data_IF_624218050912
#
_entry.id   IF_624218050912
#
_cell.length_a   1.000
_cell.length_b   1.000
_cell.length_c   1.000
_cell.angle_alpha   90.00
_cell.angle_beta   90.00
_cell.angle_gamma   90.00
#
_symmetry.space_group_name_H-M   'P 1'
#
loop_
_entity.id
_entity.type
_entity.pdbx_description
1 polymer ?
#
# COMPACT_ATOMS: atom_id res chain seq x y z
N UNK A 1 50.10 27.28 -41.57
CA UNK A 1 49.69 25.85 -40.95
C UNK A 1 48.46 25.68 -40.03
N UNK A 2 47.31 26.09 -40.38
CA UNK A 2 46.37 26.20 -39.90
C UNK A 2 46.09 24.76 -39.28
N UNK A 3 45.26 24.49 -37.91
CA UNK A 3 44.84 23.01 -37.42
C UNK A 3 43.18 23.20 -37.45
N UNK A 4 43.14 21.68 -38.30
CA UNK A 4 41.84 20.97 -38.41
C UNK A 4 40.65 21.37 -37.30
N UNK A 5 39.25 22.01 -37.37
CA UNK A 5 38.70 21.84 -36.34
C UNK A 5 37.76 20.26 -36.20
N UNK A 6 38.09 19.61 -34.79
CA UNK A 6 37.22 18.56 -35.23
C UNK A 6 35.98 18.85 -34.48
N UNK A 7 34.83 19.00 -35.43
CA UNK A 7 33.29 18.68 -35.17
C UNK A 7 33.33 17.31 -33.72
N UNK A 8 33.13 17.84 -32.89
CA UNK A 8 32.86 16.83 -31.96
C UNK A 8 31.16 16.08 -32.07
N UNK A 9 30.69 15.15 -32.54
CA UNK A 9 29.36 14.51 -32.83
C UNK A 9 29.31 14.33 -31.23
N UNK A 10 27.88 15.06 -30.66
CA UNK A 10 27.53 14.99 -29.75
C UNK A 10 26.42 13.67 -29.50
N UNK A 11 26.82 12.79 -29.23
CA UNK A 11 26.33 11.93 -29.02
C UNK A 11 24.83 12.13 -28.32
N UNK A 12 23.84 11.30 -28.74
CA UNK A 12 22.71 11.51 -27.89
C UNK A 12 22.55 10.84 -26.48
N UNK A 13 22.28 11.30 -25.67
CA UNK A 13 22.36 10.28 -24.17
C UNK A 13 20.84 9.72 -24.74
N UNK A 14 20.69 8.68 -24.48
CA UNK A 14 19.71 7.14 -24.22
C UNK A 14 19.75 7.94 -23.00
N UNK A 15 18.20 8.48 -23.10
CA UNK A 15 17.17 7.91 -21.70
C UNK A 15 17.06 6.49 -21.31
N UNK A 16 17.77 6.42 -20.47
CA UNK A 16 17.82 4.84 -19.85
C UNK A 16 16.53 5.21 -18.88
N UNK A 17 15.40 5.36 -19.57
CA UNK A 17 14.21 4.63 -19.15
C UNK A 17 13.97 3.62 -18.47
N UNK A 18 14.34 3.45 -16.95
CA UNK A 18 14.11 2.25 -15.96
C UNK A 18 13.07 1.42 -16.19
N UNK A 19 12.51 1.81 -17.35
CA UNK A 19 10.80 1.01 -17.59
C UNK A 19 10.81 -0.33 -18.01
N UNK A 20 11.99 -1.07 -18.44
CA UNK A 20 12.29 -2.97 -18.71
C UNK A 20 12.74 -3.33 -18.44
N UNK A 21 13.20 -3.71 -16.89
CA UNK A 21 14.40 -3.87 -15.83
C UNK A 21 13.44 -5.43 -15.16
N UNK A 22 11.93 -5.96 -15.13
CA UNK A 22 11.16 -6.30 -14.38
C UNK A 22 10.82 -7.85 -14.69
N UNK A 23 11.13 -7.90 -15.55
CA UNK A 23 10.38 -9.19 -16.77
C UNK A 23 11.32 -11.05 -15.90
N UNK A 24 12.40 -10.34 -15.68
CA UNK A 24 12.54 -11.54 -14.56
C UNK A 24 12.54 -11.31 -13.05
N UNK A 25 11.77 -10.66 -12.65
CA UNK A 25 11.84 -10.79 -11.52
C UNK A 25 9.91 -11.23 -11.19
N UNK A 26 10.82 -13.02 -11.38
CA UNK A 26 9.87 -14.21 -11.44
C UNK A 26 10.56 -14.93 -10.95
N UNK A 27 9.86 -15.92 -10.42
CA UNK A 27 10.57 -16.94 -9.86
C UNK A 27 10.84 -18.00 -11.30
N UNK A 28 11.79 -18.94 -11.33
CA UNK A 28 12.93 -19.98 -11.90
C UNK A 28 11.67 -20.85 -12.85
N UNK A 29 10.74 -21.27 -11.54
CA UNK A 29 9.83 -22.16 -12.12
C UNK A 29 8.54 -21.82 -12.69
N UNK A 30 8.13 -20.16 -13.04
CA UNK A 30 7.21 -19.50 -14.02
C UNK A 30 8.08 -19.68 -15.03
N UNK A 31 8.92 -19.13 -15.59
CA UNK A 31 9.96 -19.46 -16.88
C UNK A 31 10.01 -20.71 -17.33
N UNK A 32 10.02 -21.44 -16.39
CA UNK A 32 10.11 -22.81 -16.74
C UNK A 32 8.69 -23.93 -17.31
N UNK A 33 7.62 -23.43 -16.51
CA UNK A 33 6.47 -23.88 -16.47
C UNK A 33 5.83 -22.75 -18.07
N UNK A 34 6.35 -21.74 -17.90
CA UNK A 34 5.82 -20.94 -19.70
C UNK A 34 6.54 -21.31 -20.95
N UNK A 35 7.65 -22.19 -20.80
CA UNK A 35 8.54 -23.00 -21.92
C UNK A 35 7.41 -24.14 -21.91
N UNK A 36 7.26 -24.99 -20.83
CA UNK A 36 6.51 -26.37 -21.15
C UNK A 36 5.00 -25.69 -22.24
N UNK A 37 4.18 -24.58 -21.19
CA UNK A 37 3.07 -24.59 -22.22
C UNK A 37 3.57 -23.62 -23.76
N UNK A 38 4.52 -23.41 -23.79
CA UNK A 38 5.22 -22.43 -25.24
C UNK A 38 5.23 -23.93 -26.08
N UNK A 39 5.97 -24.97 -25.68
CA UNK A 39 5.81 -26.27 -26.62
C UNK A 39 4.92 -26.97 -26.65
N UNK A 40 3.91 -27.13 -25.91
CA UNK A 40 3.11 -27.63 -26.15
C UNK A 40 1.49 -27.10 -26.71
N UNK A 41 2.01 -25.60 -27.05
CA UNK A 41 0.96 -24.48 -27.97
C UNK A 41 -0.19 -24.74 -26.44
N UNK A 42 -0.02 -24.80 -25.17
CA UNK A 42 -1.05 -24.38 -24.66
C UNK A 42 -1.02 -22.95 -24.49
N UNK A 43 -1.64 -22.07 -25.43
CA UNK A 43 -2.46 -20.75 -25.66
C UNK A 43 -3.30 -20.45 -25.41
N UNK A 44 -4.37 -21.23 -25.17
CA UNK A 44 -6.08 -20.87 -24.13
C UNK A 44 -5.73 -19.77 -23.54
N UNK A 45 -7.30 -19.17 -23.47
CA UNK A 45 -7.57 -18.29 -22.08
C UNK A 45 -7.58 -19.06 -20.72
N UNK A 46 -6.75 -18.40 -19.85
CA UNK A 46 -6.76 -18.76 -18.74
C UNK A 46 -7.00 -17.73 -17.66
N UNK A 47 -8.01 -18.16 -16.87
CA UNK A 47 -8.48 -17.17 -15.27
C UNK A 47 -7.74 -17.39 -14.34
N UNK A 48 -6.61 -16.26 -14.01
CA UNK A 48 -6.37 -16.78 -12.53
C UNK A 48 -7.10 -15.08 -11.39
N UNK A 49 -7.09 -16.32 -10.29
CA UNK A 49 -7.41 -14.61 -9.19
C UNK A 49 -6.99 -14.56 -8.17
N UNK A 50 -6.38 -13.55 -7.42
CA UNK A 50 -5.80 -13.34 -6.55
C UNK A 50 -6.93 -12.73 -5.54
N UNK A 51 -6.46 -13.31 -4.02
CA UNK A 51 -7.28 -13.07 -2.82
C UNK A 51 -6.63 -13.77 -1.65
N UNK A 52 -7.41 -13.32 -0.73
CA UNK A 52 -6.51 -13.42 0.68
C UNK A 52 -7.56 -14.91 1.21
N UNK A 53 -7.33 -15.72 2.09
CA UNK A 53 -7.84 -16.98 1.76
C UNK A 53 -8.18 -16.69 3.93
N UNK A 54 -7.38 -15.83 4.37
CA UNK A 54 -7.98 -16.02 5.87
C UNK A 54 -7.41 -14.70 6.25
N UNK A 55 -8.02 -13.74 7.16
CA UNK A 55 -7.61 -12.27 7.17
C UNK A 55 -6.94 -12.62 8.40
N UNK A 56 -5.85 -11.69 9.00
CA UNK A 56 -4.58 -11.98 10.41
C UNK A 56 -5.69 -11.45 10.91
N UNK A 57 -5.96 -12.04 12.48
CA UNK A 57 -5.94 -12.17 13.90
C UNK A 57 -6.43 -10.40 14.14
N UNK A 58 -7.69 -9.96 14.25
CA UNK A 58 -8.42 -8.62 14.62
C UNK A 58 -8.45 -7.43 13.42
N UNK A 59 -8.39 -8.41 12.32
CA UNK A 59 -8.08 -7.74 11.33
C UNK A 59 -9.72 -8.14 10.22
N UNK A 60 -10.42 -7.51 10.46
CA UNK A 60 -11.89 -8.21 9.83
C UNK A 60 -12.53 -7.76 8.67
N UNK A 61 -11.73 -7.01 7.96
CA UNK A 61 -11.60 -6.29 6.28
C UNK A 61 -9.55 -5.99 6.17
N UNK A 62 -9.43 -6.02 5.01
CA UNK A 62 -8.17 -5.50 4.06
C UNK A 62 -8.70 -4.02 3.43
N UNK A 63 -7.71 -3.01 3.19
CA UNK A 63 -7.89 -2.53 1.93
C UNK A 63 -7.56 -2.67 0.59
N UNK A 64 -7.97 -3.14 -0.44
CA UNK A 64 -7.94 -2.92 -2.12
C UNK A 64 -6.39 -2.03 -1.98
N UNK A 65 -5.39 -2.36 -2.32
CA UNK A 65 -3.91 -1.16 -2.87
C UNK A 65 -3.11 -1.56 -3.48
N UNK A 66 -2.52 -1.51 -4.43
CA UNK A 66 -0.62 -1.35 -5.43
C UNK A 66 -1.68 -1.53 -6.60
N UNK A 67 -2.82 -1.31 -7.21
CA UNK A 67 -3.42 -1.43 -8.32
C UNK A 67 -2.32 -0.78 -9.68
N UNK A 68 -2.26 0.72 -9.36
CA UNK A 68 -2.09 1.68 -10.50
C UNK A 68 -0.63 0.99 -10.47
N UNK A 69 0.62 1.18 -9.55
CA UNK A 69 1.75 0.79 -9.62
C UNK A 69 2.03 -0.77 -10.13
N UNK A 70 1.29 -1.68 -10.25
CA UNK A 70 0.95 -2.75 -10.30
C UNK A 70 0.59 -2.93 -11.93
N UNK A 71 -0.10 -2.21 -12.49
CA UNK A 71 -0.51 -1.76 -13.70
C UNK A 71 0.41 -1.32 -14.64
N UNK A 72 1.05 -0.13 -14.28
CA UNK A 72 2.16 0.33 -14.86
C UNK A 72 2.81 -0.67 -15.12
N UNK A 73 3.61 -1.32 -14.31
CA UNK A 73 4.46 -2.74 -14.31
C UNK A 73 3.81 -3.68 -15.34
N UNK A 74 2.88 -4.10 -15.35
CA UNK A 74 2.33 -4.77 -16.01
C UNK A 74 2.49 -4.49 -17.57
N UNK A 75 1.77 -3.13 -17.81
CA UNK A 75 1.52 -2.95 -19.24
C UNK A 75 2.96 -2.56 -19.92
N UNK A 76 4.25 -2.22 -19.05
CA UNK A 76 5.57 -2.02 -19.11
C UNK A 76 6.43 -3.45 -19.42
N UNK A 77 5.38 -4.64 -19.02
CA UNK A 77 6.70 -5.47 -19.02
C UNK A 77 7.45 -6.05 -20.21
N UNK A 78 8.47 -5.95 -20.18
CA UNK A 78 9.48 -6.55 -21.57
C UNK A 78 10.33 -7.20 -21.06
N UNK A 79 11.09 -8.12 -22.51
CA UNK A 79 12.28 -8.79 -22.23
C UNK A 79 13.70 -7.84 -22.65
N UNK A 80 14.41 -7.79 -22.08
CA UNK A 80 15.39 -6.41 -22.60
C UNK A 80 16.57 -7.77 -22.93
N UNK A 81 17.39 -7.43 -24.17
CA UNK A 81 18.38 -8.44 -24.49
C UNK A 81 19.08 -8.85 -23.79
N UNK A 82 19.26 -7.93 -22.81
CA UNK A 82 20.68 -8.23 -21.90
C UNK A 82 19.42 -9.52 -20.89
N UNK A 83 18.32 -9.87 -20.69
CA UNK A 83 17.67 -10.82 -19.77
C UNK A 83 17.65 -12.30 -20.96
N UNK A 84 17.41 -11.55 -21.96
CA UNK A 84 17.68 -12.80 -23.22
C UNK A 84 19.15 -14.02 -23.01
N UNK A 85 20.45 -12.79 -23.11
CA UNK A 85 21.43 -12.95 -22.70
C UNK A 85 21.50 -14.05 -21.37
N UNK A 86 20.96 -13.45 -20.66
CA UNK A 86 21.15 -14.44 -19.31
C UNK A 86 20.45 -15.18 -19.26
N UNK A 87 19.30 -15.24 -19.82
CA UNK A 87 18.55 -17.13 -19.75
C UNK A 87 19.29 -17.45 -20.85
N UNK A 88 19.75 -17.42 -21.86
CA UNK A 88 20.44 -18.20 -22.42
C UNK A 88 22.01 -19.03 -21.95
N UNK A 89 22.42 -18.08 -21.12
CA UNK A 89 23.57 -18.43 -20.37
C UNK A 89 22.92 -19.64 -19.04
N UNK A 90 22.03 -19.61 -18.48
CA UNK A 90 21.21 -20.93 -18.13
C UNK A 90 21.49 -22.39 -18.50
N UNK A 91 21.14 -22.61 -20.05
CA UNK A 91 21.16 -23.52 -20.62
C UNK A 91 19.79 -24.53 -20.25
N UNK A 92 18.66 -23.67 -20.01
CA UNK A 92 17.77 -24.54 -19.86
C UNK A 92 16.49 -24.40 -20.85
N UNK A 93 16.62 -23.28 -21.60
CA UNK A 93 15.62 -22.45 -22.19
C UNK A 93 15.85 -22.58 -23.59
N UNK A 94 15.18 -23.48 -24.82
CA UNK A 94 15.30 -23.45 -25.90
C UNK A 94 15.52 -21.72 -26.35
N UNK A 95 16.16 -21.83 -27.69
CA UNK A 95 16.49 -20.90 -28.90
C UNK A 95 14.86 -20.46 -29.02
N UNK A 96 14.35 -21.20 -29.42
CA UNK A 96 12.94 -20.91 -30.00
C UNK A 96 11.63 -20.26 -28.93
N UNK A 97 11.91 -20.71 -27.40
CA UNK A 97 11.63 -20.12 -26.45
C UNK A 97 12.05 -18.68 -25.96
N UNK A 98 13.20 -18.22 -25.85
CA UNK A 98 14.07 -17.11 -25.98
C UNK A 98 13.71 -16.57 -26.97
N UNK A 99 13.72 -17.10 -28.75
CA UNK A 99 13.16 -15.86 -29.39
C UNK A 99 12.07 -15.71 -29.72
N UNK A 100 10.90 -16.02 -29.06
CA UNK A 100 9.39 -15.93 -28.33
C UNK A 100 9.21 -14.62 -27.24
N UNK A 101 10.40 -14.91 -26.61
CA UNK A 101 10.18 -13.82 -24.90
C UNK A 101 10.72 -12.43 -25.61
N UNK A 102 11.82 -12.20 -26.65
CA UNK A 102 11.63 -10.73 -27.19
C UNK A 102 10.34 -10.02 -27.42
N UNK A 103 10.11 -10.58 -28.28
CA UNK A 103 8.55 -10.14 -29.20
C UNK A 103 7.52 -10.15 -27.72
N UNK A 104 7.33 -11.12 -26.35
CA UNK A 104 6.77 -10.80 -25.23
C UNK A 104 6.30 -9.39 -24.85
N UNK A 105 4.68 -9.53 -25.11
CA UNK A 105 4.14 -8.32 -24.77
C UNK A 105 2.79 -8.68 -23.66
N UNK A 106 2.55 -8.22 -22.72
CA UNK A 106 1.45 -8.32 -22.21
C UNK A 106 0.03 -8.07 -23.02
N UNK A 107 -0.79 -9.32 -23.47
CA UNK A 107 -2.28 -8.72 -24.04
C UNK A 107 -3.75 -9.36 -23.29
N UNK A 108 -3.26 -9.84 -22.08
CA UNK A 108 -4.65 -9.92 -21.47
C UNK A 108 -5.45 -8.82 -21.02
N UNK A 109 -6.22 -9.35 -19.99
CA UNK A 109 -7.26 -8.40 -19.63
C UNK A 109 -7.08 -8.37 -18.06
N UNK A 110 -7.46 -7.64 -17.06
CA UNK A 110 -7.16 -7.39 -15.98
C UNK A 110 -8.58 -6.80 -15.40
N UNK A 111 -9.52 -7.33 -14.58
CA UNK A 111 -10.50 -6.62 -13.48
C UNK A 111 -9.88 -6.46 -11.96
N UNK A 112 -10.18 -5.80 -11.42
CA UNK A 112 -9.75 -5.88 -9.98
C UNK A 112 -11.01 -4.76 -9.22
N UNK A 113 -10.85 -5.10 -7.82
CA UNK A 113 -11.69 -3.98 -7.02
C UNK A 113 -10.60 -2.37 -6.62
N UNK A 114 -11.76 -1.15 -6.84
CA UNK A 114 -11.31 -0.25 -6.93
C UNK A 114 -10.30 0.09 -5.89
N UNK A 115 -9.11 0.50 -6.14
CA UNK A 115 -8.20 0.43 -4.92
C UNK A 115 -8.56 2.01 -3.77
N UNK A 116 -8.50 1.16 -2.19
CA UNK A 116 -8.70 1.72 -1.25
C UNK A 116 -10.50 0.49 -1.12
N UNK A 117 -11.32 -0.06 -1.57
CA UNK A 117 -12.22 -0.59 -1.64
C UNK A 117 -11.64 -1.99 -0.09
N UNK A 118 -12.79 -1.68 0.89
CA UNK A 118 -12.54 -2.88 1.81
C UNK A 118 -13.03 -4.08 0.68
N UNK A 119 -12.14 -5.19 1.31
CA UNK A 119 -12.15 -6.51 0.79
C UNK A 119 -12.55 -7.74 1.74
N UNK A 120 -12.91 -8.95 2.05
CA UNK A 120 -12.75 -9.92 2.92
C UNK A 120 -12.08 -11.04 2.45
N UNK A 121 -12.27 -12.13 3.17
CA UNK A 121 -11.67 -13.98 2.65
C UNK A 121 -12.41 -14.16 1.15
N UNK A 122 -11.60 -14.41 0.64
CA UNK A 122 -11.37 -15.43 -0.02
C UNK A 122 -12.68 -14.41 -1.73
N UNK A 123 -13.08 -12.93 -1.55
CA UNK A 123 -12.97 -12.01 -2.45
C UNK A 123 -11.82 -12.32 -3.29
N UNK A 124 -12.10 -12.18 -4.56
CA UNK A 124 -10.88 -11.46 -5.94
C UNK A 124 -10.62 -10.24 -5.85
N UNK A 125 -9.42 -10.07 -5.21
CA UNK A 125 -8.92 -8.65 -5.46
C UNK A 125 -8.58 -8.00 -6.50
N UNK A 126 -8.15 -9.25 -7.30
CA UNK A 126 -8.04 -9.05 -9.17
C UNK A 126 -8.09 -10.34 -9.98
N UNK A 127 -8.45 -10.24 -11.11
CA UNK A 127 -8.47 -11.44 -11.91
C UNK A 127 -7.60 -11.11 -13.17
N UNK A 128 -7.13 -11.65 -13.82
CA UNK A 128 -6.30 -11.39 -14.82
C UNK A 128 -6.54 -12.84 -15.88
N UNK A 129 -7.33 -12.19 -16.85
CA UNK A 129 -7.37 -13.21 -18.00
C UNK A 129 -6.57 -12.55 -19.06
N UNK A 130 -5.75 -13.62 -19.86
CA UNK A 130 -5.06 -14.44 -20.79
C UNK A 130 -4.82 -15.28 -21.40
N UNK A 131 -4.09 -15.61 -22.24
CA UNK A 131 -3.26 -16.57 -22.65
C UNK A 131 -2.18 -16.93 -21.82
N UNK A 132 -2.63 -18.67 -21.27
CA UNK A 132 -1.82 -19.29 -20.36
C UNK A 132 -0.53 -19.07 -20.02
N UNK A 133 0.50 -19.03 -21.05
CA UNK A 133 2.00 -18.37 -20.69
C UNK A 133 2.20 -17.14 -19.77
N UNK A 134 1.09 -16.10 -20.60
CA UNK A 134 1.06 -14.50 -19.91
C UNK A 134 0.74 -14.71 -19.02
N UNK A 135 -0.57 -15.10 -18.51
CA UNK A 135 -1.68 -15.35 -16.89
C UNK A 135 -0.29 -15.90 -15.87
N UNK A 136 0.21 -16.71 -16.10
CA UNK A 136 1.29 -17.74 -15.04
C UNK A 136 2.16 -16.56 -15.22
N UNK A 137 3.33 -16.21 -15.87
CA UNK A 137 4.38 -15.17 -15.55
C UNK A 137 4.14 -14.27 -14.56
N UNK A 138 2.36 -13.50 -14.68
CA UNK A 138 2.03 -12.06 -13.29
C UNK A 138 2.29 -12.75 -12.45
N UNK A 139 2.02 -14.02 -11.90
CA UNK A 139 2.09 -14.22 -10.60
C UNK A 139 2.91 -13.44 -9.50
N UNK A 140 4.15 -13.70 -9.49
CA UNK A 140 5.30 -13.50 -8.64
C UNK A 140 5.07 -12.43 -8.77
N UNK A 141 5.08 -11.39 -9.90
CA UNK A 141 4.97 -9.96 -9.88
C UNK A 141 3.39 -9.26 -9.23
N UNK A 142 2.26 -9.69 -9.55
CA UNK A 142 1.10 -8.80 -8.58
C UNK A 142 0.97 -9.54 -7.41
N UNK A 143 1.87 -10.64 -6.91
CA UNK A 143 1.47 -11.21 -5.37
C UNK A 143 2.41 -9.75 -4.69
N UNK A 144 3.34 -9.89 -5.24
CA UNK A 144 4.90 -9.29 -4.68
C UNK A 144 4.11 -7.94 -4.33
N UNK A 145 3.25 -7.11 -5.51
CA UNK A 145 3.15 -5.49 -5.85
C UNK A 145 1.51 -5.76 -4.78
N UNK A 146 0.87 -5.98 -4.74
CA UNK A 146 -0.67 -5.95 -3.79
C UNK A 146 -0.68 -6.58 -2.65
N UNK A 147 0.51 -7.12 -2.35
CA UNK A 147 0.35 -8.09 -1.44
C UNK A 147 0.93 -6.85 -0.05
N UNK A 148 2.66 -5.98 -0.41
CA UNK A 148 2.50 -5.51 0.37
C UNK A 148 1.77 -4.39 1.09
N UNK A 149 1.36 -3.50 -0.43
CA UNK A 149 0.88 -2.38 -0.52
C UNK A 149 -0.75 -2.38 0.30
N UNK A 150 -1.58 -4.16 -0.15
CA UNK A 150 -2.93 -4.37 0.53
C UNK A 150 -2.48 -4.53 2.13
N UNK A 151 -1.60 -4.93 2.64
CA UNK A 151 -1.10 -5.43 4.27
C UNK A 151 -0.62 -3.72 5.12
N UNK A 152 -0.01 -2.94 4.00
CA UNK A 152 -0.28 -1.42 4.70
C UNK A 152 -1.12 -0.55 4.57
N UNK A 153 -1.73 -0.66 3.64
CA UNK A 153 -3.22 0.62 3.72
C UNK A 153 -4.07 -0.01 5.12
N UNK A 154 -4.23 -1.30 5.00
CA UNK A 154 -5.05 -2.35 6.12
C UNK A 154 -4.17 -1.58 7.24
N UNK A 155 -3.17 -1.47 7.63
CA UNK A 155 -2.28 -1.62 9.31
C UNK A 155 -2.71 -0.05 9.58
N UNK A 156 -2.52 0.99 8.20
CA UNK A 156 -2.14 2.09 8.47
C UNK A 156 -3.65 2.71 9.24
N UNK A 157 -5.00 2.19 8.15
CA UNK A 157 -6.03 2.50 8.53
C UNK A 157 -6.54 2.31 10.15
N UNK A 158 -6.00 1.29 10.47
CA UNK A 158 -6.36 0.98 11.85
C UNK A 158 -5.26 1.41 12.93
N UNK A 159 -4.30 2.59 12.27
CA UNK A 159 -3.94 3.24 13.21
C UNK A 159 -4.31 5.01 13.18
N UNK A 160 -4.80 4.88 11.92
CA UNK A 160 -5.45 6.33 11.94
C UNK A 160 -6.82 6.02 12.55
N UNK A 161 -7.86 5.16 12.96
CA UNK A 161 -8.79 5.00 13.53
C UNK A 161 -8.67 5.17 14.62
N UNK A 162 -7.29 4.30 15.33
CA UNK A 162 -6.97 4.67 16.83
C UNK A 162 -6.93 5.91 17.22
N UNK A 163 -6.21 6.99 16.45
CA UNK A 163 -6.05 8.13 16.82
C UNK A 163 -7.44 9.30 16.78
N UNK A 164 -8.54 8.81 16.16
CA UNK A 164 -9.45 9.21 16.57
C UNK A 164 -9.62 10.82 15.70
N UNK A 165 -9.09 11.26 14.75
CA UNK A 165 -9.16 12.16 13.75
C UNK A 165 -7.94 12.63 13.94
N UNK A 166 -7.26 12.91 14.76
CA UNK A 166 -5.60 13.44 15.30
C UNK A 166 -5.14 12.82 13.75
N UNK A 167 -4.19 13.65 13.35
CA UNK A 167 -2.96 13.58 12.47
C UNK A 167 -1.72 12.59 12.57
N UNK A 168 -1.86 11.78 12.05
CA UNK A 168 -0.66 10.75 11.96
C UNK A 168 0.29 11.03 10.66
N UNK A 169 1.35 10.63 11.08
CA UNK A 169 2.73 11.29 10.19
C UNK A 169 3.50 9.82 9.74
N UNK A 170 3.71 9.59 8.83
CA UNK A 170 4.29 8.28 8.45
C UNK A 170 6.18 8.66 8.82
N UNK A 171 6.43 8.17 9.84
CA UNK A 171 7.81 7.62 9.69
C UNK A 171 8.76 6.20 9.60
N UNK A 172 8.33 5.44 8.97
CA UNK A 172 8.71 4.35 8.77
C UNK A 172 9.66 3.76 8.21
N UNK A 173 10.07 4.81 7.11
CA UNK A 173 11.18 4.74 5.75
C UNK A 173 12.38 4.21 6.43
N UNK A 174 12.82 4.43 7.15
CA UNK A 174 14.54 3.87 8.01
C UNK A 174 13.91 2.63 8.74
N UNK A 175 12.98 2.11 8.42
CA UNK A 175 12.64 0.53 8.87
C UNK A 175 12.41 -0.40 7.76
N UNK A 176 11.58 0.26 7.23
CA UNK A 176 11.35 -0.97 5.96
C UNK A 176 12.31 -1.52 5.16
N UNK A 177 11.70 -2.62 4.59
CA UNK A 177 12.65 -3.59 4.11
C UNK A 177 13.23 -3.06 2.65
N UNK A 178 13.76 -2.15 2.17
CA UNK A 178 13.72 -2.01 0.82
C UNK A 178 13.46 -0.65 0.69
N UNK A 179 14.17 0.09 -0.74
CA UNK A 179 13.57 1.40 -0.98
C UNK A 179 12.53 1.47 -1.83
N UNK A 180 12.13 0.30 -2.38
CA UNK A 180 10.49 -0.11 -3.21
C UNK A 180 9.97 -0.12 -1.78
N UNK A 181 9.70 -0.66 -0.62
CA UNK A 181 8.89 -1.15 -0.07
C UNK A 181 8.71 -0.06 0.67
N UNK A 182 9.50 0.97 1.06
CA UNK A 182 9.25 2.47 1.69
C UNK A 182 8.42 3.23 0.96
N UNK A 183 9.08 3.58 -0.55
CA UNK A 183 7.92 4.00 -1.75
C UNK A 183 6.73 3.42 -1.67
N UNK A 184 6.08 2.33 -1.71
CA UNK A 184 5.29 2.11 -2.04
C UNK A 184 4.14 1.99 -0.53
N UNK A 185 5.15 1.61 0.86
CA UNK A 185 4.43 1.77 1.81
C UNK A 185 3.89 3.01 2.13
N UNK A 186 4.68 4.44 1.87
CA UNK A 186 3.84 5.44 2.01
C UNK A 186 2.76 6.01 1.29
N UNK A 187 3.11 5.64 0.30
CA UNK A 187 1.73 5.60 -0.89
C UNK A 187 0.65 4.59 -0.01
N UNK A 188 0.46 3.89 -0.03
CA UNK A 188 -0.16 2.53 1.03
C UNK A 188 -0.66 3.64 1.67
N UNK A 189 0.18 3.66 3.42
CA UNK A 189 -0.20 4.49 4.24
C UNK A 189 -1.05 5.50 4.04
N UNK A 190 -0.68 6.44 2.83
CA UNK A 190 -2.05 7.84 2.25
C UNK A 190 -3.11 7.44 2.28
N UNK A 191 -3.07 6.37 1.28
CA UNK A 191 -4.44 5.69 1.10
C UNK A 191 -5.16 5.45 2.24
N UNK A 192 -4.46 4.67 3.43
CA UNK A 192 -5.12 3.94 4.52
C UNK A 192 -5.37 5.30 5.41
N UNK A 193 -5.00 6.50 4.90
CA UNK A 193 -5.22 7.88 6.01
C UNK A 193 -4.31 8.30 6.71
N UNK A 194 -3.16 8.01 6.10
CA UNK A 194 -2.02 8.56 7.23
C UNK A 194 -2.16 10.14 6.52
N UNK A 195 -1.91 11.00 7.14
CA UNK A 195 -2.12 12.96 6.90
C UNK A 195 -0.95 12.84 5.85
N UNK A 196 0.58 12.80 5.99
CA UNK A 196 1.74 13.40 5.30
C UNK A 196 2.42 11.98 5.81
N UNK A 197 4.18 12.13 5.20
CA UNK A 197 4.89 11.53 4.77
C UNK A 197 6.28 12.06 5.43
N UNK A 198 7.55 11.86 5.75
CA UNK A 198 8.79 12.05 6.19
C UNK A 198 9.31 11.58 4.54
N UNK A 199 8.95 11.03 3.96
CA UNK A 199 9.81 10.17 2.89
C UNK A 199 9.71 11.43 1.37
N UNK A 200 10.82 12.17 1.81
CA UNK A 200 10.59 12.95 0.48
C UNK A 200 10.27 12.34 -1.21
N UNK A 201 11.04 11.33 -1.24
CA UNK A 201 10.73 10.79 -2.64
C UNK A 201 9.15 10.17 -3.24
N UNK A 202 8.85 9.79 -1.74
CA UNK A 202 7.38 9.37 -1.99
C UNK A 202 6.32 10.49 -2.29
N UNK A 203 6.93 11.90 -1.29
CA UNK A 203 6.25 13.38 -1.55
C UNK A 203 6.40 13.64 -3.14
N UNK A 204 7.17 13.44 -3.90
CA UNK A 204 8.06 14.01 -5.34
C UNK A 204 6.86 13.11 -5.89
N UNK A 205 7.06 11.56 -5.26
CA UNK A 205 6.55 10.75 -6.90
C UNK A 205 5.16 10.77 -6.70
N UNK A 206 4.17 10.92 -5.62
CA UNK A 206 3.07 10.62 -5.72
C UNK A 206 2.40 11.79 -5.09
N UNK A 207 2.98 13.14 -5.55
CA UNK A 207 2.42 14.74 -4.83
C UNK A 207 1.69 13.80 -3.52
N UNK A 208 2.28 14.07 -2.30
CA UNK A 208 1.59 13.64 -1.43
C UNK A 208 2.47 14.70 -0.23
N UNK A 209 1.60 15.25 0.73
CA UNK A 209 1.90 16.13 1.71
C UNK A 209 3.43 15.34 2.72
N UNK A 210 4.36 16.17 2.31
CA UNK A 210 5.53 15.96 3.40
C UNK A 210 5.61 16.47 4.36
N UNK A 211 5.82 15.78 5.76
CA UNK A 211 5.72 16.62 7.08
C UNK A 211 7.50 15.94 7.52
N UNK A 212 8.33 16.37 8.32
CA UNK A 212 9.17 16.45 9.24
C UNK A 212 9.15 17.78 10.48
N UNK A 213 10.19 16.98 11.52
CA UNK A 213 10.81 17.71 12.42
C UNK A 213 11.91 17.67 12.69
N UNK A 214 12.75 17.95 13.89
CA UNK A 214 13.93 17.90 13.92
C UNK A 214 14.35 16.25 14.64
N UNK A 215 15.37 15.97 14.44
CA UNK A 215 16.39 14.81 14.82
C UNK A 215 17.11 15.16 16.04
N UNK A 216 17.46 14.02 17.43
CA UNK A 216 18.15 14.26 18.29
C UNK A 216 19.72 15.09 17.88
N UNK A 217 20.33 13.96 16.81
CA UNK A 217 21.27 14.48 16.01
C UNK A 217 21.48 15.78 15.83
N UNK A 218 20.23 16.67 15.38
CA UNK A 218 20.69 18.25 15.24
C UNK A 218 20.77 18.89 17.29
N UNK A 219 20.08 18.58 17.42
CA UNK A 219 19.93 19.28 19.43
C UNK A 219 21.81 18.95 19.57
N UNK A 220 21.83 17.37 19.62
CA UNK A 220 23.49 16.69 20.01
C UNK A 220 24.62 17.87 19.42
N UNK A 221 24.47 18.03 17.95
CA UNK A 221 25.43 18.79 17.45
C UNK A 221 25.70 20.33 18.25
N UNK A 222 24.68 20.93 18.83
CA UNK A 222 25.14 22.08 19.44
C UNK A 222 25.35 22.15 20.96
N UNK A 223 26.29 23.17 21.23
CA UNK A 223 26.69 23.31 22.51
C UNK A 223 25.63 23.39 24.09
N UNK A 224 24.18 23.71 23.43
CA UNK A 224 23.25 23.36 23.99
C UNK A 224 22.02 23.16 23.51
N UNK A 225 21.28 22.54 23.82
CA UNK A 225 19.75 22.77 23.61
C UNK A 225 18.89 23.50 22.93
N UNK A 226 18.82 24.84 23.98
CA UNK A 226 17.97 26.04 23.64
C UNK A 226 19.01 26.74 22.50
N UNK A 227 19.96 26.68 22.38
CA UNK A 227 20.97 27.03 21.02
C UNK A 227 19.89 26.63 19.90
N UNK A 228 20.15 25.69 20.04
CA UNK A 228 19.09 24.30 18.41
C UNK A 228 18.19 24.28 18.79
N UNK A 229 17.00 25.15 19.36
CA UNK A 229 15.54 25.67 19.66
C UNK A 229 15.60 26.68 18.66
N UNK A 230 16.77 27.82 19.05
CA UNK A 230 16.41 29.14 18.48
C UNK A 230 16.97 28.92 17.12
N UNK A 231 17.89 28.40 16.89
CA UNK A 231 18.44 28.25 15.43
C UNK A 231 17.73 27.53 14.26
N UNK A 232 16.86 26.47 15.16
CA UNK A 232 16.06 25.87 14.07
C UNK A 232 14.47 26.69 13.83
N UNK A 233 13.85 26.98 15.35
CA UNK A 233 13.03 27.88 14.81
C UNK A 233 12.85 29.09 14.10
N UNK A 234 14.05 29.59 14.09
CA UNK A 234 14.40 30.66 12.96
C UNK A 234 14.82 30.56 11.27
N UNK A 235 15.02 29.11 11.29
CA UNK A 235 14.49 28.78 9.64
C UNK A 235 13.77 28.16 8.98
N UNK A 236 12.97 27.75 10.20
CA UNK A 236 11.62 26.81 10.05
C UNK A 236 10.59 27.17 10.87
N UNK A 237 9.81 28.75 10.52
CA UNK A 237 8.36 28.50 11.42
C UNK A 237 7.44 27.60 11.12
N UNK A 238 6.79 27.73 11.60
CA UNK A 238 5.57 26.55 12.47
C UNK A 238 5.73 24.85 12.19
N UNK A 239 7.22 24.92 12.71
CA UNK A 239 7.60 23.44 13.05
C UNK A 239 7.67 22.93 14.19
N UNK A 240 7.89 21.79 14.14
CA UNK A 240 7.89 20.64 15.45
C UNK A 240 9.06 20.38 16.43
N UNK A 241 9.34 20.85 17.71
CA UNK A 241 10.72 20.73 18.08
C UNK A 241 10.58 19.83 19.15
N UNK A 242 11.96 18.74 19.39
CA UNK A 242 11.83 17.42 20.04
C UNK A 242 12.83 17.74 20.96
N UNK A 243 11.96 17.83 22.42
CA UNK A 243 12.18 18.58 23.63
C UNK A 243 12.82 17.44 24.89
N UNK A 244 12.95 16.04 24.24
CA UNK A 244 13.43 14.90 25.57
C UNK A 244 14.92 14.50 24.86
N UNK A 245 15.83 15.40 24.30
CA UNK A 245 17.07 14.66 24.23
C UNK A 245 18.22 14.42 25.53
N UNK A 246 17.64 15.42 26.68
CA UNK A 246 18.34 15.05 27.58
C UNK A 246 17.39 15.24 29.18
N UNK A 247 16.28 15.95 29.26
CA UNK A 247 15.18 15.74 29.84
C UNK A 247 14.04 16.44 29.82
N UNK A 248 12.64 15.73 28.97
CA UNK A 248 11.68 16.23 28.73
C UNK A 248 11.14 17.50 29.21
N UNK A 249 11.07 17.32 30.87
CA UNK A 249 10.61 18.43 31.44
C UNK A 249 11.22 20.10 31.15
N UNK A 250 12.51 20.02 31.49
CA UNK A 250 13.47 20.91 31.20
C UNK A 250 13.91 21.19 29.77
N UNK A 251 13.29 20.56 29.13
CA UNK A 251 13.39 21.01 27.60
C UNK A 251 12.10 21.48 27.10
N UNK A 252 10.72 21.87 28.07
CA UNK A 252 9.46 21.60 27.53
C UNK A 252 9.80 23.44 28.63
N UNK A 253 10.63 23.40 29.44
CA UNK A 253 11.19 24.74 29.57
C UNK A 253 11.92 26.06 29.43
N UNK A 254 12.95 25.57 28.38
CA UNK A 254 13.51 25.94 27.26
C UNK A 254 12.78 26.15 26.05
N UNK A 255 11.60 25.69 25.83
CA UNK A 255 10.66 26.47 25.21
C UNK A 255 9.85 27.48 25.49
N UNK A 256 9.45 27.53 26.69
CA UNK A 256 8.75 28.70 27.28
C UNK A 256 9.48 29.74 27.08
N UNK A 257 10.86 30.01 27.78
CA UNK A 257 11.67 30.66 27.90
C UNK A 257 12.37 30.73 26.47
N UNK A 258 11.87 30.20 25.54
CA UNK A 258 12.55 30.73 24.28
C UNK A 258 11.08 31.96 23.34
N UNK A 259 9.98 31.61 23.74
CA UNK A 259 8.25 32.17 23.97
C UNK A 259 8.58 33.53 23.73
N UNK A 260 8.65 33.38 25.67
CA UNK A 260 8.92 34.91 26.15
C UNK A 260 10.41 35.58 25.32
N UNK A 261 11.14 34.88 24.99
CA UNK A 261 12.52 35.88 23.80
C UNK A 261 11.80 36.20 22.82
N UNK A 262 11.33 35.86 22.24
CA UNK A 262 10.94 35.87 20.83
C UNK A 262 9.38 36.49 20.43
N UNK A 263 8.61 36.26 22.03
CA UNK A 263 7.63 37.10 21.78
C UNK A 263 6.57 37.01 20.69
N UNK A 264 6.31 37.75 20.05
CA UNK A 264 5.38 37.43 18.49
C UNK A 264 6.15 36.99 17.37
N UNK A 265 7.37 36.87 17.34
CA UNK A 265 7.67 36.18 16.23
C UNK A 265 8.41 35.22 16.77
N UNK A 266 7.52 33.94 17.71
CA UNK A 266 7.25 32.50 18.24
C UNK A 266 6.77 31.68 17.35
N UNK A 267 7.09 31.31 16.33
CA UNK A 267 5.95 30.44 15.51
C UNK A 267 6.48 29.25 15.56
N UNK A 268 6.30 28.56 16.19
CA UNK A 268 6.42 26.88 17.10
C UNK A 268 4.94 26.45 17.13
N UNK A 269 5.18 24.97 16.08
CA UNK A 269 3.50 24.63 15.91
C UNK A 269 2.93 23.60 16.99
N UNK A 270 4.39 22.93 17.48
CA UNK A 270 4.08 21.83 18.67
C UNK A 270 5.94 21.64 18.72
N UNK A 271 5.53 20.86 20.28
CA UNK A 271 6.72 20.06 20.45
C UNK A 271 6.33 18.66 20.58
N UNK A 272 7.57 17.92 20.47
CA UNK A 272 7.40 16.60 20.35
C UNK A 272 8.50 15.67 21.12
N UNK A 273 7.46 14.72 21.44
CA UNK A 273 7.92 13.52 22.80
C UNK A 273 8.30 12.13 22.05
N UNK A 274 9.40 11.65 22.32
CA UNK A 274 9.77 10.55 21.40
C UNK A 274 10.28 9.30 22.48
N UNK A 275 10.21 9.95 23.56
CA UNK A 275 10.46 8.90 24.65
C UNK A 275 9.58 8.78 25.95
N UNK A 276 10.22 7.86 26.88
CA UNK A 276 8.85 7.57 28.52
C UNK A 276 7.47 7.74 28.19
N UNK A 277 7.10 8.08 29.33
CA UNK A 277 5.71 7.58 29.67
C UNK A 277 4.81 8.62 28.97
N UNK A 278 4.43 8.53 27.70
CA UNK A 278 3.65 9.27 26.82
C UNK A 278 2.68 10.17 27.65
N UNK A 279 1.71 9.24 28.14
CA UNK A 279 0.60 9.73 28.57
C UNK A 279 0.79 10.99 29.98
N UNK A 280 1.76 10.15 30.53
CA UNK A 280 2.22 11.32 31.56
C UNK A 280 2.65 12.32 31.23
N UNK A 281 3.80 12.05 30.31
CA UNK A 281 4.61 13.68 30.13
C UNK A 281 3.62 14.47 29.29
N UNK A 282 2.40 14.05 28.32
CA UNK A 282 1.72 14.90 27.13
C UNK A 282 1.38 15.62 28.52
N UNK A 283 0.53 15.00 29.42
CA UNK A 283 -0.09 15.73 30.85
C UNK A 283 0.57 16.74 31.23
N UNK A 284 1.51 16.80 31.94
CA UNK A 284 2.50 17.56 32.53
C UNK A 284 3.38 19.18 31.07
N UNK A 285 3.46 18.47 30.05
CA UNK A 285 3.78 18.97 29.00
C UNK A 285 2.55 19.93 28.86
N UNK A 286 1.70 19.91 28.77
CA UNK A 286 0.43 20.57 28.45
C UNK A 286 0.03 21.43 29.33
N UNK A 287 0.37 21.03 31.00
CA UNK A 287 0.22 21.96 31.84
C UNK A 287 1.06 23.01 32.06
N UNK A 288 2.43 22.65 31.88
CA UNK A 288 3.30 23.62 31.57
C UNK A 288 3.39 24.83 30.60
N UNK A 289 2.97 24.18 29.47
CA UNK A 289 2.99 25.34 28.09
C UNK A 289 1.74 25.58 28.53
N UNK A 290 0.48 25.73 29.27
CA UNK A 290 -0.66 26.73 29.87
C UNK A 290 -0.19 27.64 30.48
N UNK A 291 -0.06 27.14 31.90
CA UNK A 291 0.79 28.53 32.89
C UNK A 291 1.80 29.23 32.13
N UNK A 292 2.28 29.24 30.84
CA UNK A 292 3.02 29.91 30.40
C UNK A 292 2.33 31.13 29.61
N UNK A 293 0.98 30.74 29.29
CA UNK A 293 0.09 31.07 27.50
C UNK A 293 0.19 30.55 26.99
N UNK A 294 0.70 29.04 26.35
CA UNK A 294 1.28 28.53 25.16
C UNK A 294 0.11 27.67 24.95
N UNK A 295 -0.94 27.73 25.08
CA UNK A 295 -2.44 26.66 24.81
C UNK A 295 -2.51 26.52 23.47
N UNK A 296 -1.83 27.60 22.38
CA UNK A 296 -1.90 26.92 21.04
C UNK A 296 -0.66 25.95 20.51
N UNK A 297 -0.04 25.71 21.28
CA UNK A 297 1.61 25.16 20.91
C UNK A 297 1.12 23.60 21.26
N UNK A 298 1.05 22.65 19.50
CA UNK A 298 0.18 21.31 19.95
C UNK A 298 1.72 20.70 20.68
N UNK A 299 1.14 18.93 21.13
CA UNK A 299 1.82 18.43 21.75
C UNK A 299 1.81 16.95 20.28
N UNK A 300 2.69 16.78 20.00
CA UNK A 300 3.16 15.62 18.88
C UNK A 300 3.94 14.77 19.86
N UNK A 301 3.69 12.88 19.38
CA UNK A 301 4.21 12.01 20.23
C UNK A 301 5.07 11.15 18.82
N UNK A 302 6.11 10.47 19.74
CA UNK A 302 6.36 9.05 18.23
C UNK A 302 7.11 8.19 19.54
N UNK A 303 7.93 7.09 18.70
CA UNK A 303 8.25 6.08 19.11
C UNK A 303 7.52 5.06 19.82
N UNK A 304 7.53 4.28 19.36
CA UNK A 304 7.18 2.58 19.58
C UNK A 304 5.66 2.60 19.14
N UNK A 305 4.77 3.72 18.29
CA UNK A 305 3.71 3.42 18.51
C UNK A 305 2.91 2.47 17.59
N UNK A 306 2.21 2.09 17.93
CA UNK A 306 1.05 1.25 17.13
C UNK A 306 -0.21 1.42 17.43
N UNK A 307 -1.38 0.47 16.71
CA UNK A 307 -3.05 1.22 16.96
C UNK A 307 -3.19 0.91 18.33
N UNK A 308 -3.10 -0.12 19.28
CA UNK A 308 -3.36 -0.39 20.47
C UNK A 308 -2.47 0.95 21.53
N UNK A 309 -1.56 1.37 21.40
CA UNK A 309 -0.62 2.20 22.15
C UNK A 309 -1.41 3.60 21.87
N UNK A 310 -1.70 4.04 20.73
CA UNK A 310 -2.17 4.58 19.92
C UNK A 310 -3.98 5.14 20.45
N UNK A 311 -4.74 4.05 21.19
CA UNK A 311 -6.13 4.13 21.46
C UNK A 311 -5.90 4.07 22.96
N UNK A 312 -4.60 3.35 23.38
CA UNK A 312 -4.57 4.04 25.05
C UNK A 312 -4.30 5.28 25.31
N UNK A 313 -3.42 6.28 24.50
CA UNK A 313 -3.25 7.31 24.34
C UNK A 313 -4.67 8.51 24.70
N UNK A 314 -5.24 7.86 23.54
CA UNK A 314 -6.49 8.56 23.57
C UNK A 314 -7.76 8.17 24.05
N UNK A 315 -7.60 7.50 24.81
CA UNK A 315 -8.57 7.17 25.36
C UNK A 315 -8.24 7.11 26.76
N UNK A 316 -7.41 7.49 27.51
CA UNK A 316 -7.07 7.62 28.74
C UNK A 316 -6.73 9.71 28.99
N UNK A 317 -7.19 10.23 28.16
CA UNK A 317 -7.61 11.71 27.76
C UNK A 317 -6.18 12.59 27.60
N UNK A 318 -5.01 11.38 27.42
CA UNK A 318 -3.67 12.30 26.68
C UNK A 318 -3.64 13.73 25.91
N UNK A 319 -3.01 15.09 26.61
CA UNK A 319 -3.60 15.74 25.25
C UNK A 319 -2.47 16.20 24.42
N UNK A 320 -2.99 15.09 23.34
CA UNK A 320 -1.89 14.85 22.32
C UNK A 320 -2.75 15.20 20.68
N UNK A 321 -1.99 16.24 19.76
CA UNK A 321 -2.60 16.38 19.00
C UNK A 321 -2.29 15.90 17.57
N UNK A 322 -1.13 15.13 17.46
CA UNK A 322 -0.63 14.14 16.88
C UNK A 322 0.14 13.12 17.20
N UNK A 323 0.57 11.97 15.94
CA UNK A 323 1.61 11.02 16.24
C UNK A 323 2.15 10.76 14.81
N UNK A 324 3.78 10.55 15.47
CA UNK A 324 4.57 10.05 14.62
C UNK A 324 4.95 8.49 14.53
N UNK A 325 4.30 7.49 13.68
CA UNK A 325 4.57 6.37 13.46
C UNK A 325 5.30 5.56 12.96
N UNK A 326 5.78 4.82 13.19
CA UNK A 326 7.21 4.18 12.27
C UNK A 326 7.01 2.68 12.23
N UNK A 327 7.99 1.97 13.04
CA UNK A 327 8.67 0.92 12.92
C UNK A 327 7.02 -0.36 12.50
N UNK A 328 6.54 -0.41 13.70
CA UNK A 328 5.06 -0.95 13.86
C UNK A 328 4.35 -1.37 12.76
N UNK A 329 3.94 0.07 11.83
CA UNK A 329 3.45 0.73 10.68
C UNK A 329 4.02 -0.10 9.61
N UNK A 330 5.18 0.07 9.14
CA UNK A 330 6.32 0.06 8.57
C UNK A 330 6.37 -1.72 8.28
N UNK A 331 6.11 -1.97 9.00
CA UNK A 331 6.41 -3.67 8.94
C UNK A 331 5.34 -4.81 9.32
N UNK A 332 4.23 -3.58 9.72
CA UNK A 332 3.13 -4.34 9.81
C UNK A 332 3.47 -5.43 11.14
N UNK A 333 3.95 -5.24 12.43
CA UNK A 333 4.70 -6.05 13.41
C UNK A 333 3.49 -7.22 13.91
N UNK A 334 2.23 -7.08 13.91
CA UNK A 334 1.33 -7.89 14.21
C UNK A 334 0.91 -8.95 13.30
N UNK A 335 1.26 -8.46 12.02
CA UNK A 335 1.13 -9.23 10.85
C UNK A 335 1.53 -9.13 9.84
N UNK A 336 2.69 -9.69 9.80
CA UNK A 336 3.86 -9.28 8.85
C UNK A 336 3.70 -9.93 7.11
N UNK A 337 2.12 -10.81 7.05
CA UNK A 337 2.25 -11.27 6.05
C UNK A 337 0.81 -11.42 5.70
N UNK A 338 -0.11 -11.62 4.44
CA UNK A 338 -1.07 -11.57 4.13
C UNK A 338 -1.18 -13.31 3.94
N UNK A 339 -1.99 -14.00 3.84
CA UNK A 339 -2.36 -15.50 3.29
C UNK A 339 -2.95 -15.20 1.52
N UNK A 340 -2.73 -14.19 0.87
CA UNK A 340 -2.66 -14.44 -0.40
C UNK A 340 -2.22 -15.02 -1.26
N UNK A 341 -3.17 -15.07 -2.35
CA UNK A 341 -2.99 -16.68 -3.15
C UNK A 341 -3.53 -15.75 -4.80
N UNK A 342 -2.64 -16.54 -5.88
CA UNK A 342 -3.01 -16.11 -7.03
C UNK A 342 -3.20 -17.87 -7.87
N UNK A 343 -4.64 -17.66 -8.10
CA UNK A 343 -4.61 -19.29 -8.58
C UNK A 343 -5.70 -19.63 -10.08
N UNK A 344 -5.13 -20.58 -10.75
CA UNK A 344 -5.99 -20.58 -11.90
C UNK A 344 -7.10 -21.22 -11.69
N UNK A 345 -8.56 -20.57 -12.02
CA UNK A 345 -9.89 -20.78 -11.74
C UNK A 345 -10.55 -21.09 -13.03
N UNK A 346 -9.97 -21.03 -13.96
CA UNK A 346 -10.66 -21.21 -15.34
C UNK A 346 -9.60 -21.40 -16.51
N UNK A 347 -9.77 -22.54 -17.26
CA UNK A 347 -8.85 -22.52 -18.51
C UNK A 347 -9.65 -23.24 -19.88
N UNK A 348 -9.70 -22.68 -21.01
CA UNK A 348 -10.00 -23.17 -22.38
C UNK A 348 -11.62 -22.73 -21.98
N UNK A 349 -12.16 -22.06 -21.40
CA UNK A 349 -13.37 -22.38 -20.88
C UNK A 349 -14.10 -22.86 -19.92
N UNK A 350 -13.21 -23.84 -19.75
CA UNK A 350 -13.48 -25.23 -18.14
C UNK A 350 -13.05 -24.52 -16.78
N UNK A 351 -13.85 -24.47 -15.96
CA UNK A 351 -13.63 -24.24 -14.54
C UNK A 351 -12.25 -24.99 -14.25
N UNK A 352 -11.69 -24.47 -13.16
CA UNK A 352 -10.71 -25.28 -12.41
C UNK A 352 -11.00 -25.21 -11.16
N UNK A 353 -10.33 -26.32 -10.11
CA UNK A 353 -10.85 -26.37 -8.74
C UNK A 353 -9.14 -27.19 -8.24
N UNK A 354 -9.13 -26.46 -7.01
CA UNK A 354 -8.45 -27.30 -6.52
C UNK A 354 -8.18 -28.37 -5.08
N UNK A 355 -8.23 -29.63 -5.17
CA UNK A 355 -9.00 -29.98 -3.87
C UNK A 355 -8.25 -30.44 -3.22
N UNK A 356 -7.89 -29.64 -2.10
CA UNK A 356 -7.18 -29.51 -0.72
C UNK A 356 -8.21 -29.25 0.40
N UNK A 357 -8.19 -30.05 1.29
CA UNK A 357 -8.65 -30.00 2.66
C UNK A 357 -8.92 -28.54 3.01
N UNK A 358 -10.30 -27.83 3.28
CA UNK A 358 -10.17 -26.51 3.97
C UNK A 358 -9.70 -25.55 2.82
N UNK A 359 -9.38 -25.70 1.40
CA UNK A 359 -8.85 -24.38 0.97
C UNK A 359 -9.36 -24.36 -0.48
N UNK A 360 -10.48 -24.09 -0.91
CA UNK A 360 -11.46 -24.40 -1.81
C UNK A 360 -10.82 -23.24 -2.93
N UNK A 361 -10.67 -23.56 -4.41
CA UNK A 361 -10.69 -22.56 -5.33
C UNK A 361 -11.59 -22.43 -6.01
N UNK A 362 -12.51 -21.27 -6.06
CA UNK A 362 -13.73 -21.16 -6.73
C UNK A 362 -13.42 -21.60 -8.59
N UNK A 363 -13.94 -22.02 -8.82
CA UNK A 363 -14.06 -21.95 -10.70
C UNK A 363 -14.56 -21.07 -10.98
N UNK A 364 -13.53 -20.73 -12.32
CA UNK A 364 -14.50 -19.89 -13.33
C UNK A 364 -13.98 -18.30 -12.90
N UNK A 365 -14.18 -17.13 -13.79
CA UNK A 365 -14.48 -15.50 -13.27
C UNK A 365 -15.30 -15.63 -12.69
N UNK A 366 -14.87 -14.74 -12.00
CA UNK A 366 -15.78 -13.98 -10.47
C UNK A 366 -16.14 -13.05 -10.60
N UNK A 367 -17.69 -12.23 -9.94
CA UNK A 367 -17.58 -11.10 -9.53
C UNK A 367 -18.57 -11.18 -8.12
N UNK A 368 -17.85 -9.74 -6.93
CA UNK A 368 -18.42 -10.00 -5.74
C UNK A 368 -19.30 -8.29 -5.86
N UNK A 369 -20.34 -9.08 -5.55
CA UNK A 369 -21.73 -8.39 -5.35
C UNK A 369 -21.62 -8.27 -3.49
N UNK A 370 -21.90 -6.43 -3.61
CA UNK A 370 -21.87 -6.05 -2.15
C UNK A 370 -23.31 -5.63 -2.01
N UNK A 371 -24.04 -6.29 -1.03
CA UNK A 371 -25.43 -5.74 -0.81
C UNK A 371 -25.08 -4.57 0.75
N UNK A 372 -26.22 -3.24 0.05
CA UNK A 372 -26.13 -2.44 0.47
C UNK A 372 -27.42 -1.67 1.40
N UNK A 373 -27.71 -2.07 2.66
CA UNK A 373 -28.90 -0.95 3.40
C UNK A 373 -29.13 0.41 3.36
N UNK A 374 -29.30 1.15 2.40
CA UNK A 374 -29.63 2.43 3.03
C UNK A 374 -28.22 2.71 2.36
N UNK A 375 -27.10 3.48 3.69
CA UNK A 375 -26.06 3.79 3.54
C UNK A 375 -25.21 2.98 4.44
N UNK A 376 -25.38 1.47 4.14
CA UNK A 376 -24.94 0.63 5.32
C UNK A 376 -24.78 -0.68 4.17
N UNK A 377 -23.74 -0.88 4.05
CA UNK A 377 -23.08 -2.29 3.48
C UNK A 377 -23.32 -3.72 4.43
N UNK A 378 -23.85 -4.37 4.15
CA UNK A 378 -24.31 -5.73 4.81
C UNK A 378 -23.90 -6.67 4.85
N UNK A 379 -23.39 -7.08 3.52
CA UNK A 379 -22.57 -8.59 3.19
C UNK A 379 -22.59 -8.58 1.67
N UNK A 380 -21.79 -9.21 1.45
CA UNK A 380 -20.59 -9.52 0.02
C UNK A 380 -21.30 -10.81 -0.61
N UNK A 381 -21.69 -11.03 -1.67
CA UNK A 381 -22.07 -11.91 -2.26
C UNK A 381 -20.77 -12.47 -3.67
N UNK A 382 -19.88 -13.56 -3.37
CA UNK A 382 -19.12 -14.20 -4.33
C UNK A 382 -20.10 -14.77 -5.51
N UNK A 383 -19.73 -14.43 -6.76
CA UNK A 383 -21.03 -15.08 -7.35
C UNK A 383 -20.42 -15.15 -9.42
N UNK A 384 -20.51 -15.99 -10.29
CA UNK A 384 -19.63 -15.88 -11.13
C UNK A 384 -19.78 -14.66 -12.20
N UNK A 385 -18.23 -14.28 -12.91
CA UNK A 385 -18.93 -13.29 -13.53
C UNK A 385 -20.04 -12.11 -14.37
N UNK A 386 -21.16 -13.77 -14.75
CA UNK A 386 -22.21 -13.41 -15.80
C UNK A 386 -23.33 -13.32 -15.03
N UNK A 387 -23.31 -13.54 -13.94
CA UNK A 387 -24.53 -13.64 -12.90
C UNK A 387 -24.80 -12.00 -12.69
N UNK A 388 -25.93 -11.96 -12.36
CA UNK A 388 -26.62 -9.94 -12.03
C UNK A 388 -27.25 -10.35 -10.37
N UNK A 389 -27.00 -9.93 -9.35
CA UNK A 389 -27.39 -9.66 -8.12
C UNK A 389 -28.31 -8.70 -7.94
N UNK A 390 -29.79 -8.42 -8.37
CA UNK A 390 -30.53 -7.58 -8.65
C UNK A 390 -30.61 -6.90 -6.86
N UNK A 391 -30.13 -5.21 -7.18
CA UNK A 391 -29.80 -4.72 -6.12
C UNK A 391 -28.54 -4.35 -5.23
N UNK A 392 -27.63 -5.03 -5.65
CA UNK A 392 -26.24 -5.14 -5.29
C UNK A 392 -25.19 -4.25 -6.06
N UNK A 393 -24.42 -4.25 -5.85
CA UNK A 393 -23.11 -3.33 -6.47
C UNK A 393 -22.25 -4.15 -7.09
N UNK A 394 -21.69 -4.72 -8.02
CA UNK A 394 -20.24 -5.35 -8.78
C UNK A 394 -19.22 -4.14 -7.85
N UNK A 395 -18.03 -4.99 -7.53
CA UNK A 395 -16.66 -4.59 -7.07
C UNK A 395 -15.56 -4.43 -8.29
N UNK A 396 -15.52 -5.39 -8.59
CA UNK A 396 -14.71 -5.92 -9.91
C UNK A 396 -14.91 -5.35 -11.09
N UNK A 397 -13.92 -4.54 -11.31
CA UNK A 397 -14.28 -3.30 -13.15
C UNK A 397 -13.28 -3.85 -13.25
N UNK A 398 -13.26 -3.82 -14.62
CA UNK A 398 -12.20 -3.58 -15.63
C UNK A 398 -11.25 -2.63 -15.62
N UNK A 399 -9.94 -3.06 -15.56
CA UNK A 399 -8.73 -2.02 -15.27
C UNK A 399 -7.53 -1.76 -16.08
N UNK A 400 -7.65 -3.05 -17.19
CA UNK A 400 -6.67 -3.39 -18.39
C UNK A 400 -7.52 -4.02 -19.10
N UNK A 401 -7.28 -4.09 -20.25
CA UNK A 401 -7.63 -4.81 -21.84
C UNK A 401 -6.91 -4.37 -23.02
N UNK A 402 -6.22 -5.77 -23.40
CA UNK A 402 -5.58 -6.00 -24.23
C UNK A 402 -4.28 -5.59 -23.96
N UNK A 403 -3.56 -5.74 -22.99
CA UNK A 403 -2.49 -5.13 -22.24
C UNK A 403 -2.56 -4.28 -22.24
N UNK A 404 -3.57 -3.39 -22.18
CA UNK A 404 -3.21 -1.26 -21.90
C UNK A 404 -4.38 -1.09 -21.62
N UNK A 405 -3.89 0.01 -20.20
CA UNK A 405 -4.65 0.24 -19.15
C UNK A 405 -5.82 0.56 -19.51
N UNK A 406 -6.86 1.05 -18.92
CA UNK A 406 -7.77 1.58 -18.72
C UNK A 406 -7.96 2.71 -18.06
N UNK A 407 -8.18 4.19 -18.52
CA UNK A 407 -8.17 5.69 -17.75
C UNK A 407 -9.34 5.76 -17.53
N UNK A 408 -9.50 6.02 -16.52
CA UNK A 408 -10.85 6.41 -16.03
C UNK A 408 -10.92 8.44 -15.99
N UNK A 409 -10.01 8.53 -16.45
CA UNK A 409 -9.90 9.96 -16.99
C UNK A 409 -9.73 10.44 -18.14
N UNK A 410 -10.77 11.23 -18.90
CA UNK A 410 -10.29 11.80 -20.15
C UNK A 410 -8.93 12.44 -20.48
N UNK A 411 -8.06 12.94 -19.71
CA UNK A 411 -6.98 13.78 -19.59
C UNK A 411 -6.01 12.55 -19.99
N UNK A 412 -5.57 11.41 -19.66
CA UNK A 412 -4.61 10.16 -19.72
C UNK A 412 -3.81 10.69 -18.16
N UNK A 413 -4.26 10.97 -17.29
CA UNK A 413 -3.44 11.26 -16.31
C UNK A 413 -3.58 10.03 -15.59
N UNK A 414 -3.07 9.20 -14.72
CA UNK A 414 -2.94 8.32 -13.76
C UNK A 414 -4.06 7.68 -12.57
N UNK A 415 -3.97 6.65 -11.97
CA UNK A 415 -4.96 6.63 -11.32
C UNK A 415 -4.99 7.60 -9.79
N UNK A 416 -5.71 8.60 -9.45
CA UNK A 416 -5.02 9.38 -8.42
C UNK A 416 -5.17 8.89 -6.97
N UNK A 417 -4.25 9.21 -6.74
CA UNK A 417 -4.25 8.38 -5.19
C UNK A 417 -5.19 9.08 -4.35
N UNK A 418 -5.74 10.46 -4.65
CA UNK A 418 -7.03 10.95 -3.84
C UNK A 418 -8.33 10.86 -4.05
N UNK A 419 -8.45 9.90 -5.03
CA UNK A 419 -9.33 9.29 -5.82
C UNK A 419 -9.52 7.72 -4.46
N UNK A 420 -8.10 7.17 -4.65
CA UNK A 420 -8.35 5.83 -3.32
C UNK A 420 -8.32 6.39 -2.37
N UNK A 421 -8.02 7.02 -1.91
CA UNK A 421 -7.97 7.48 -0.71
C UNK A 421 -9.30 7.83 -0.03
N UNK A 422 -10.00 8.51 -0.94
CA UNK A 422 -11.80 9.29 -0.99
C UNK A 422 -12.53 8.15 -0.55
N UNK A 423 -12.22 6.75 -1.80
CA UNK A 423 -12.81 5.33 -1.38
C UNK A 423 -12.61 5.19 -0.84
N UNK A 424 -11.88 4.52 -0.26
CA UNK A 424 -11.09 4.33 1.09
C UNK A 424 -11.99 4.89 2.55
N UNK A 425 -12.01 6.15 2.49
CA UNK A 425 -13.11 7.44 3.69
C UNK A 425 -13.76 6.73 3.76
N UNK A 426 -14.64 6.38 2.33
CA UNK A 426 -16.00 6.99 2.07
C UNK A 426 -16.93 5.43 2.28
N UNK A 427 -16.33 4.23 1.68
CA UNK A 427 -16.52 2.47 1.62
C UNK A 427 -16.22 2.49 3.25
N UNK A 428 -14.98 2.60 3.68
CA UNK A 428 -14.96 2.09 5.35
C UNK A 428 -16.08 2.41 6.16
N UNK A 429 -16.66 4.08 5.87
CA UNK A 429 -17.52 4.47 6.78
C UNK A 429 -19.23 4.09 6.07
N UNK A 430 -19.03 3.17 5.30
CA UNK A 430 -20.16 2.56 4.85
C UNK A 430 -20.48 1.39 5.49
N UNK A 431 -19.36 0.52 6.51
CA UNK A 431 -19.03 -1.18 6.77
C UNK A 431 -19.94 -0.65 8.38
N UNK A 432 -20.42 -1.73 8.91
CA UNK A 432 -21.21 -1.59 10.36
C UNK A 432 -19.95 -1.49 11.52
N UNK A 433 -20.71 -0.97 12.43
CA UNK A 433 -19.26 -0.35 13.21
C UNK A 433 -18.35 -1.49 13.80
N UNK A 434 -19.24 -2.84 14.21
CA UNK A 434 -18.71 -4.02 14.32
C UNK A 434 -17.61 -4.48 13.91
N UNK A 435 -17.76 -4.13 12.26
CA UNK A 435 -16.61 -4.60 11.10
C UNK A 435 -15.31 -3.57 11.27
N UNK A 436 -15.65 -2.18 11.82
CA UNK A 436 -14.84 -1.15 11.84
C UNK A 436 -13.95 -1.22 13.13
N UNK A 437 -13.95 -2.00 14.66
CA UNK A 437 -14.12 -2.38 15.15
C UNK A 437 -12.92 -3.15 15.48
N UNK A 438 -11.63 -2.59 15.69
CA UNK A 438 -10.40 -3.67 15.51
C UNK A 438 -10.27 -4.23 16.83
N UNK A 439 -11.40 -4.65 18.03
CA UNK A 439 -11.09 -5.15 18.89
C UNK A 439 -11.99 -5.94 18.92
N UNK A 440 -13.16 -6.56 17.95
CA UNK A 440 -14.28 -7.38 17.59
C UNK A 440 -14.14 -8.04 16.34
N UNK A 441 -14.32 -9.27 16.99
CA UNK A 441 -14.27 -10.49 15.84
C UNK A 441 -15.26 -10.96 14.83
N UNK A 442 -16.14 -10.01 14.79
CA UNK A 442 -17.85 -10.41 14.12
C UNK A 442 -16.92 -10.40 12.85
N UNK A 443 -17.35 -11.20 11.95
CA UNK A 443 -17.31 -11.86 10.72
C UNK A 443 -18.45 -10.83 9.84
N UNK A 444 -17.42 -10.31 9.05
CA UNK A 444 -18.66 -9.40 7.80
C UNK A 444 -19.02 -10.97 6.69
N UNK A 445 -20.31 -10.52 6.80
CA UNK A 445 -21.47 -11.83 5.87
C UNK A 445 -20.72 -11.48 4.28
N UNK A 446 -19.96 -12.93 4.33
CA UNK A 446 -19.41 -13.29 2.44
C UNK A 446 -20.18 -14.51 2.25
N UNK A 447 -20.73 -14.56 1.58
CA UNK A 447 -21.26 -15.75 0.55
C UNK A 447 -20.96 -15.73 -0.67
N UNK A 448 -21.47 -17.71 -1.05
CA UNK A 448 -21.27 -17.80 -2.50
C UNK A 448 -22.46 -18.16 -2.95
N UNK A 449 -22.37 -17.26 -4.15
CA UNK A 449 -24.04 -17.72 -5.08
C UNK A 449 -24.34 -19.00 -5.02
N UNK A 450 -25.74 -19.02 -4.96
CA UNK A 450 -25.87 -20.79 -5.63
C UNK A 450 -25.53 -20.96 -7.11
N UNK A 451 -25.42 -20.58 -8.04
CA UNK A 451 -25.62 -20.66 -9.27
C UNK A 451 -23.37 -21.30 -9.63
N UNK A 452 -22.62 -20.47 -8.49
CA UNK A 452 -21.46 -20.54 -8.39
C UNK A 452 -20.90 -21.82 -7.90
N UNK A 453 -21.92 -22.05 -6.36
CA UNK A 453 -21.72 -23.25 -6.19
C UNK A 453 -21.83 -24.25 -6.65
N UNK A 454 -23.11 -24.50 -7.18
CA UNK A 454 -23.49 -25.81 -8.31
C UNK A 454 -22.87 -25.58 -9.46
N UNK A 455 -22.16 -24.82 -10.05
CA UNK A 455 -20.71 -24.71 -11.14
C UNK A 455 -19.70 -25.32 -10.44
N UNK A 456 -19.46 -24.91 -9.06
CA UNK A 456 -18.31 -25.55 -8.30
C UNK A 456 -18.56 -27.09 -7.96
N UNK A 457 -19.75 -27.36 -7.74
CA UNK A 457 -20.18 -29.30 -7.82
C UNK A 457 -19.62 -29.63 -8.63
N UNK A 458 -20.03 -29.28 -10.29
CA UNK A 458 -20.13 -29.58 -11.28
C UNK A 458 -18.94 -29.99 -11.79
N UNK A 459 -18.20 -29.25 -11.69
CA UNK A 459 -16.41 -28.99 -11.99
C UNK A 459 -16.11 -30.15 -11.29
N UNK A 460 -16.44 -30.23 -9.81
CA UNK A 460 -15.34 -31.59 -9.02
C UNK A 460 -16.06 -32.63 -9.26
N UNK A 461 -17.09 -32.78 -9.53
CA UNK A 461 -17.98 -33.79 -10.12
C UNK A 461 -17.54 -34.72 -11.42
N UNK A 462 -16.98 -33.50 -11.95
CA UNK A 462 -15.91 -34.03 -13.33
C UNK A 462 -14.26 -34.59 -12.96
N UNK A 463 -13.91 -34.49 -12.00
CA UNK A 463 -12.37 -34.52 -11.81
C UNK A 463 -12.87 -36.57 -11.05
#
# INVERSE_FOLDING_TARGET
MEPKEKKTEKNPVKKNSSHGRFALFTDLYQLTMMQAYFEEDSFDTAVFSLFVRRLPTRRNFLLACGLDTTLELVENLRFSEEDIIYLASLQKFSDRFLHWLRDFRFTGDIHAAPEGAPIFANEPILEVVAPLPQAQLLETLIMNQIHLQTLLASKAERVVTAAQGRPVIDFASRRMHGIDAALKGARAFYIGGVSATSNVLAGKRYHMPVAGTMAHSYIQAHGDEATAFRAFAGLYPDTILLVDTYDTLAGIRKIIHLAHTLGEDFKIKAIRLDSGDLSTLSKEARRLLDEAGLDKVGIFVSGGLEEDAVADLVSTGAPIDGFGVGTEMGVSGDAPSLDMVYKLCEYAGRGRVKLSTGKPVLPGRKQIFRTAEGDRDVGDTIARADEDISGARPLLVPVMQGGRRLSDDPSGERIVIETARSHAKEWIARLPVEIRDPKNDSAYPVQVSAALSDYQRAVCERL
#
